data_IF_793713439120
#
_entry.id   IF_793713439120
#
_cell.length_a   1.000
_cell.length_b   1.000
_cell.length_c   1.000
_cell.angle_alpha   90.00
_cell.angle_beta   90.00
_cell.angle_gamma   90.00
#
_symmetry.space_group_name_H-M   'P 1'
#
loop_
_entity.id
_entity.type
_entity.pdbx_description
1 polymer ?
#
# COMPACT_ATOMS: atom_id res chain seq x y z
N UNK A 1 -43.10 15.02 -28.56
CA UNK A 1 -42.49 15.95 -27.59
C UNK A 1 -40.93 15.41 -27.83
N UNK A 2 -40.06 16.50 -28.24
CA UNK A 2 -38.81 16.46 -28.24
C UNK A 2 -37.97 15.14 -26.95
N UNK A 3 -36.99 14.53 -27.78
CA UNK A 3 -36.36 13.27 -26.28
C UNK A 3 -35.09 13.69 -26.25
N UNK A 4 -34.25 13.40 -25.42
CA UNK A 4 -32.69 13.27 -25.30
C UNK A 4 -32.39 12.29 -25.26
N UNK A 5 -31.10 12.41 -26.28
CA UNK A 5 -30.99 10.99 -26.47
C UNK A 5 -29.78 10.78 -25.04
N UNK A 6 -29.68 9.60 -24.21
CA UNK A 6 -29.10 8.93 -23.40
C UNK A 6 -27.65 8.79 -23.65
N UNK A 7 -27.16 8.42 -24.57
CA UNK A 7 -26.01 8.08 -25.00
C UNK A 7 -25.23 9.41 -25.32
N UNK A 8 -25.81 10.76 -26.11
CA UNK A 8 -24.94 11.56 -26.71
C UNK A 8 -25.18 13.30 -25.77
N UNK A 9 -26.53 12.92 -24.79
CA UNK A 9 -26.82 14.18 -25.04
C UNK A 9 -27.91 14.98 -25.77
N UNK A 10 -28.14 14.61 -27.21
CA UNK A 10 -28.52 15.45 -27.60
C UNK A 10 -29.80 15.25 -27.80
N UNK A 11 -30.59 16.51 -27.97
CA UNK A 11 -32.57 16.68 -28.45
C UNK A 11 -32.77 16.79 -29.76
N UNK A 12 -33.17 16.18 -29.59
CA UNK A 12 -34.02 14.92 -30.95
C UNK A 12 -35.37 15.72 -30.74
N UNK A 13 -35.97 16.46 -32.81
CA UNK A 13 -36.89 16.92 -32.63
C UNK A 13 -38.11 16.24 -32.81
N UNK A 14 -39.06 16.79 -32.14
CA UNK A 14 -40.56 15.71 -32.45
C UNK A 14 -40.89 14.52 -33.58
N UNK A 15 -40.40 15.16 -34.70
CA UNK A 15 -40.09 13.97 -35.67
C UNK A 15 -39.13 12.97 -35.96
N UNK A 16 -37.95 13.17 -35.17
CA UNK A 16 -37.31 12.24 -35.25
C UNK A 16 -37.68 11.09 -34.45
N UNK A 17 -38.19 10.08 -34.51
CA UNK A 17 -38.86 9.06 -33.58
C UNK A 17 -38.10 7.50 -33.95
N UNK A 18 -37.83 7.43 -34.70
CA UNK A 18 -36.53 5.70 -34.87
C UNK A 18 -35.19 6.18 -33.91
N UNK A 19 -34.56 6.72 -34.07
CA UNK A 19 -33.30 7.00 -33.46
C UNK A 19 -32.55 8.58 -33.36
N UNK A 20 -31.41 8.60 -32.78
CA UNK A 20 -30.83 10.06 -32.75
C UNK A 20 -29.92 10.42 -33.72
N UNK A 21 -30.19 11.51 -34.24
CA UNK A 21 -29.83 12.13 -35.40
C UNK A 21 -28.02 12.34 -35.51
N UNK A 22 -27.76 12.05 -33.97
CA UNK A 22 -26.44 12.61 -34.16
C UNK A 22 -25.19 10.97 -34.25
N UNK A 23 -26.15 9.84 -33.27
CA UNK A 23 -25.10 8.83 -32.96
C UNK A 23 -26.45 7.70 -33.37
N UNK A 24 -27.08 7.55 -33.92
CA UNK A 24 -28.38 6.62 -34.47
C UNK A 24 -28.51 5.35 -32.95
N UNK A 25 -28.51 6.25 -32.00
CA UNK A 25 -28.85 5.29 -30.95
C UNK A 25 -30.36 5.31 -30.93
N UNK A 26 -31.50 4.01 -30.32
CA UNK A 26 -32.55 4.34 -30.44
C UNK A 26 -33.04 4.97 -29.15
N UNK A 27 -34.62 5.62 -28.92
CA UNK A 27 -34.72 6.54 -27.92
C UNK A 27 -35.48 5.33 -27.08
N UNK A 28 -35.53 6.01 -25.79
CA UNK A 28 -35.90 5.32 -24.71
C UNK A 28 -37.44 4.75 -24.51
N UNK A 29 -37.68 3.40 -24.98
CA UNK A 29 -38.72 2.97 -24.70
C UNK A 29 -39.96 3.21 -23.36
N UNK A 30 -41.28 3.24 -23.37
CA UNK A 30 -42.14 3.72 -21.86
C UNK A 30 -42.21 1.83 -21.91
N UNK A 31 -41.68 1.93 -20.12
CA UNK A 31 -42.01 0.60 -19.70
C UNK A 31 -42.00 1.06 -17.76
N UNK A 32 -42.97 0.29 -17.30
CA UNK A 32 -43.20 0.84 -15.69
C UNK A 32 -42.53 -0.24 -14.80
N UNK A 33 -41.92 0.66 -14.14
CA UNK A 33 -41.08 0.12 -12.63
C UNK A 33 -40.43 -1.03 -12.13
N UNK A 34 -39.82 -1.09 -11.40
CA UNK A 34 -39.27 -1.86 -10.48
C UNK A 34 -37.82 -2.92 -10.64
N UNK A 35 -36.62 -2.74 -10.85
CA UNK A 35 -35.49 -3.33 -10.62
C UNK A 35 -34.39 -2.31 -10.08
N UNK A 36 -34.26 -2.64 -9.15
CA UNK A 36 -32.76 -1.90 -8.32
C UNK A 36 -31.81 -2.91 -9.06
N UNK A 37 -30.88 -1.74 -10.31
CA UNK A 37 -29.78 -1.91 -10.74
C UNK A 37 -28.82 -1.72 -9.58
N UNK A 38 -28.10 -2.74 -9.18
CA UNK A 38 -27.08 -2.89 -8.56
C UNK A 38 -26.17 -2.67 -10.30
N UNK A 39 -25.08 -1.86 -10.09
CA UNK A 39 -24.35 -1.26 -11.17
C UNK A 39 -23.12 -2.57 -10.77
N UNK A 40 -23.87 -3.66 -11.70
CA UNK A 40 -22.65 -4.84 -11.69
C UNK A 40 -21.35 -4.24 -12.84
N UNK A 41 -20.42 -2.90 -11.97
CA UNK A 41 -19.36 -2.75 -12.82
C UNK A 41 -18.43 -4.59 -12.86
N UNK A 42 -18.15 -4.30 -14.18
CA UNK A 42 -17.00 -5.27 -14.21
C UNK A 42 -16.15 -5.51 -13.67
N UNK A 43 -15.62 -6.57 -13.27
CA UNK A 43 -14.56 -6.64 -12.15
C UNK A 43 -13.30 -6.02 -12.70
N UNK A 44 -12.53 -5.72 -11.59
CA UNK A 44 -11.21 -4.43 -11.80
C UNK A 44 -10.06 -5.06 -11.18
N UNK A 45 -8.96 -5.00 -11.34
CA UNK A 45 -7.74 -5.26 -10.55
C UNK A 45 -6.46 -4.17 -10.34
N UNK A 46 -6.31 -4.33 -8.75
CA UNK A 46 -5.82 -2.81 -8.89
C UNK A 46 -4.13 -3.09 -8.99
N UNK A 47 -3.52 -2.35 -9.50
CA UNK A 47 -1.75 -2.41 -9.69
C UNK A 47 -1.65 -2.22 -8.78
N UNK A 48 -0.07 -3.53 -8.62
CA UNK A 48 0.62 -3.26 -7.28
C UNK A 48 1.85 -2.38 -7.47
N UNK A 49 1.74 -1.75 -8.79
CA UNK A 49 2.86 -0.32 -8.81
C UNK A 49 2.35 0.97 -8.71
N UNK A 50 1.43 1.07 -8.37
CA UNK A 50 0.57 2.56 -8.40
C UNK A 50 -0.93 2.22 -7.93
N UNK A 51 -1.41 1.23 -7.39
CA UNK A 51 -2.81 0.76 -6.94
C UNK A 51 -4.09 1.31 -7.92
N UNK A 52 -3.73 2.00 -8.89
CA UNK A 52 -4.92 1.89 -10.19
C UNK A 52 -5.72 0.85 -10.40
N UNK A 53 -7.22 0.96 -10.02
CA UNK A 53 -8.18 -0.11 -11.05
C UNK A 53 -8.11 -0.34 -12.22
N UNK A 54 -8.17 -1.63 -12.70
CA UNK A 54 -7.67 -1.72 -14.55
C UNK A 54 -8.83 -2.62 -14.45
N UNK A 55 -9.35 -2.57 -16.08
CA UNK A 55 -10.24 -3.54 -16.37
C UNK A 55 -9.26 -5.39 -16.50
N UNK A 56 -10.03 -5.89 -16.16
CA UNK A 56 -9.59 -7.53 -16.41
C UNK A 56 -9.62 -7.73 -17.73
N UNK A 57 -10.14 -6.82 -18.94
CA UNK A 57 -10.06 -7.22 -20.10
C UNK A 57 -8.35 -6.74 -20.51
N UNK A 58 -7.69 -6.31 -19.84
CA UNK A 58 -6.59 -5.40 -20.58
C UNK A 58 -5.11 -5.85 -18.97
N UNK A 59 -4.74 -7.09 -19.48
CA UNK A 59 -3.26 -7.45 -18.73
C UNK A 59 -2.18 -6.63 -18.26
N UNK A 60 -2.46 -5.37 -18.82
CA UNK A 60 -1.70 -4.38 -18.72
C UNK A 60 -2.14 -2.94 -17.80
N UNK A 61 -1.74 -2.27 -16.53
CA UNK A 61 -2.36 -1.32 -16.29
C UNK A 61 -1.98 -0.09 -17.18
N UNK A 62 -3.08 0.62 -17.68
CA UNK A 62 -3.63 1.92 -18.36
C UNK A 62 -2.72 2.96 -18.05
N UNK A 63 -2.08 3.21 -17.05
CA UNK A 63 -1.40 4.30 -16.48
C UNK A 63 0.29 3.90 -16.27
N UNK A 64 0.66 3.03 -15.23
CA UNK A 64 1.82 2.92 -15.16
C UNK A 64 2.38 1.75 -16.51
N UNK A 65 1.70 0.75 -16.84
CA UNK A 65 2.10 -0.30 -18.28
C UNK A 65 2.68 -1.40 -17.19
N UNK A 66 2.27 -1.49 -15.75
CA UNK A 66 2.88 -2.72 -14.94
C UNK A 66 1.86 -3.90 -15.20
N UNK A 67 2.23 -4.88 -15.87
CA UNK A 67 1.48 -6.32 -15.95
C UNK A 67 0.79 -6.68 -14.32
N UNK A 68 -0.37 -7.55 -14.95
CA UNK A 68 -1.12 -8.00 -13.45
C UNK A 68 -0.61 -9.62 -14.07
N UNK A 69 0.55 -9.74 -13.29
CA UNK A 69 0.67 -11.90 -13.23
C UNK A 69 -0.41 -12.31 -13.23
N UNK A 70 -1.71 -12.24 -12.36
CA UNK A 70 -2.46 -13.21 -12.69
C UNK A 70 -3.30 -13.26 -13.42
N UNK A 71 -3.39 -12.14 -14.54
CA UNK A 71 -3.97 -12.51 -15.78
C UNK A 71 -3.57 -13.68 -16.78
N UNK A 72 -1.99 -13.09 -16.52
CA UNK A 72 -1.21 -14.42 -17.56
C UNK A 72 -0.90 -15.41 -17.25
N UNK A 73 -1.39 -16.00 -16.15
CA UNK A 73 -1.35 -17.80 -16.13
C UNK A 73 -2.60 -18.24 -16.08
N UNK A 74 -3.46 -17.48 -16.28
CA UNK A 74 -5.07 -17.95 -16.68
C UNK A 74 -4.90 -18.56 -18.21
N UNK A 75 -4.28 -17.95 -19.19
CA UNK A 75 -4.25 -17.88 -20.80
C UNK A 75 -3.70 -19.72 -20.99
N UNK A 76 -3.01 -20.82 -20.40
CA UNK A 76 -2.39 -21.66 -21.20
C UNK A 76 -3.08 -23.01 -20.33
N UNK A 77 -4.07 -22.71 -21.95
CA UNK A 77 -4.40 -24.05 -22.06
C UNK A 77 -4.22 -24.44 -23.82
N UNK A 78 -2.60 -24.89 -23.94
CA UNK A 78 -2.05 -25.74 -24.71
C UNK A 78 -0.65 -26.13 -24.41
N UNK A 79 -0.33 -27.45 -24.73
CA UNK A 79 1.32 -27.75 -24.41
C UNK A 79 2.07 -27.99 -25.28
N UNK A 80 3.34 -27.66 -25.09
CA UNK A 80 4.59 -28.35 -25.55
C UNK A 80 5.65 -27.74 -25.50
N UNK A 81 6.71 -27.93 -25.13
CA UNK A 81 8.15 -27.76 -25.14
C UNK A 81 8.72 -26.67 -24.20
N UNK A 82 9.67 -27.37 -23.57
CA UNK A 82 10.30 -27.12 -22.23
C UNK A 82 11.66 -26.00 -22.95
N UNK A 83 11.60 -24.29 -22.70
CA UNK A 83 12.70 -23.76 -22.36
C UNK A 83 12.72 -23.14 -20.72
N UNK A 84 13.53 -23.47 -19.67
CA UNK A 84 13.65 -22.71 -18.32
C UNK A 84 14.27 -21.67 -18.64
N UNK A 85 13.49 -20.11 -18.43
CA UNK A 85 13.86 -19.07 -18.22
C UNK A 85 13.32 -18.22 -17.21
N UNK A 86 13.66 -18.30 -15.80
CA UNK A 86 13.34 -17.78 -14.55
C UNK A 86 13.91 -15.96 -15.03
N UNK A 87 13.12 -14.99 -15.80
CA UNK A 87 13.70 -13.66 -16.24
C UNK A 87 12.60 -13.33 -16.86
N UNK A 88 11.88 -12.15 -15.45
CA UNK A 88 10.86 -11.28 -16.25
C UNK A 88 11.11 -10.31 -14.86
N UNK A 89 11.64 -9.02 -15.27
CA UNK A 89 11.34 -7.65 -14.15
C UNK A 89 11.98 -6.89 -15.27
N UNK A 90 12.46 -6.54 -16.55
CA UNK A 90 12.88 -5.84 -16.91
C UNK A 90 11.84 -5.37 -18.25
N UNK A 91 11.35 -3.65 -17.70
CA UNK A 91 10.35 -2.75 -17.99
C UNK A 91 11.72 -2.74 -19.71
N UNK A 92 11.07 -3.37 -20.97
CA UNK A 92 11.43 -2.97 -22.03
C UNK A 92 11.05 -1.80 -22.92
N UNK A 93 11.42 -0.73 -23.30
CA UNK A 93 11.83 0.12 -24.41
C UNK A 93 11.20 0.68 -25.71
N UNK A 94 11.88 1.89 -26.12
CA UNK A 94 11.38 2.22 -27.09
C UNK A 94 12.03 1.65 -28.54
N UNK A 95 11.52 1.41 -29.55
CA UNK A 95 12.16 0.93 -30.99
C UNK A 95 11.83 1.80 -31.52
N UNK A 96 13.02 2.82 -32.10
CA UNK A 96 13.52 3.68 -32.80
C UNK A 96 13.53 2.37 -34.22
N UNK A 97 12.72 3.68 -35.21
CA UNK A 97 12.60 3.29 -36.68
C UNK A 97 13.74 2.96 -37.41
N UNK A 98 13.89 2.44 -38.20
CA UNK A 98 14.81 2.42 -39.34
C UNK A 98 14.58 3.11 -40.23
N UNK A 99 15.82 4.20 -40.60
CA UNK A 99 16.20 4.50 -42.09
C UNK A 99 17.64 4.09 -42.27
N UNK A 100 17.31 3.64 -42.84
CA UNK A 100 18.65 3.51 -43.94
C UNK A 100 19.40 4.62 -44.73
N UNK A 101 21.06 4.57 -44.57
CA UNK A 101 21.68 5.00 -46.16
C UNK A 101 22.96 4.72 -45.66
N UNK A 102 23.44 3.92 -46.12
CA UNK A 102 25.10 4.06 -47.05
C UNK A 102 26.75 4.35 -46.36
N UNK A 103 27.51 3.42 -46.41
CA UNK A 103 28.81 3.39 -46.60
C UNK A 103 29.44 4.74 -46.95
N UNK A 104 30.46 5.01 -46.23
CA UNK A 104 31.66 4.80 -47.04
C UNK A 104 32.60 4.44 -45.88
N UNK A 105 34.15 4.33 -46.33
CA UNK A 105 35.03 3.61 -45.34
C UNK A 105 36.05 4.59 -45.33
N UNK A 106 37.69 3.62 -44.47
CA UNK A 106 38.66 3.72 -44.44
C UNK A 106 39.73 4.31 -42.60
N UNK A 107 39.90 3.12 -41.96
CA UNK A 107 41.95 3.27 -41.92
C UNK A 107 41.73 4.29 -41.04
N UNK A 108 43.16 4.31 -40.23
CA UNK A 108 43.76 2.90 -39.74
C UNK A 108 44.68 3.65 -38.47
N UNK A 109 45.47 3.09 -37.64
CA UNK A 109 46.52 2.71 -37.08
C UNK A 109 46.27 2.92 -35.40
N UNK A 110 47.06 1.89 -34.93
CA UNK A 110 48.10 1.56 -34.00
C UNK A 110 48.35 2.34 -32.40
N UNK A 111 48.07 1.64 -31.35
CA UNK A 111 49.53 1.37 -30.20
C UNK A 111 50.68 2.06 -29.62
N UNK A 112 50.82 2.14 -28.76
CA UNK A 112 50.96 1.40 -27.23
C UNK A 112 51.59 1.99 -25.95
N UNK A 113 51.71 1.57 -24.96
CA UNK A 113 52.14 1.32 -23.66
C UNK A 113 51.73 2.56 -22.37
N UNK A 114 51.82 2.25 -21.19
CA UNK A 114 52.88 1.87 -20.46
C UNK A 114 52.02 1.40 -19.24
N UNK A 115 52.51 -0.08 -18.26
CA UNK A 115 52.39 -0.80 -17.15
C UNK A 115 52.60 0.17 -15.79
N UNK A 116 51.98 -0.33 -14.95
CA UNK A 116 52.77 -0.53 -13.18
C UNK A 116 52.09 -1.60 -12.82
N UNK A 117 53.02 -2.69 -11.95
CA UNK A 117 52.51 -3.71 -11.61
C UNK A 117 52.68 -3.16 -10.21
N UNK A 118 51.96 -3.46 -8.73
CA UNK A 118 52.52 -3.65 -7.29
C UNK A 118 52.05 -4.50 -6.69
N UNK A 119 52.84 -5.81 -6.57
CA UNK A 119 52.40 -6.80 -5.92
C UNK A 119 51.92 -7.00 -4.73
N UNK A 120 51.65 -7.73 -3.44
CA UNK A 120 51.85 -7.99 -2.52
C UNK A 120 50.82 -9.51 -2.18
N UNK A 121 51.51 -10.23 -2.32
CA UNK A 121 51.12 -11.63 -1.98
C UNK A 121 51.70 -11.84 0.12
N UNK A 122 51.18 -13.18 0.74
CA UNK A 122 51.55 -13.70 1.67
C UNK A 122 50.81 -14.52 2.08
N UNK A 123 51.17 -15.37 1.94
CA UNK A 123 50.64 -17.12 1.96
C UNK A 123 50.03 -17.28 3.94
N UNK A 124 48.79 -18.25 3.58
CA UNK A 124 48.68 -19.52 3.74
C UNK A 124 49.09 -20.25 5.40
N UNK A 125 48.19 -20.38 6.22
CA UNK A 125 48.19 -21.53 6.89
C UNK A 125 47.13 -22.20 7.06
N UNK A 126 46.86 -23.54 6.44
CA UNK A 126 45.81 -24.93 6.23
C UNK A 126 45.43 -25.59 7.39
N UNK A 127 43.87 -25.75 7.66
CA UNK A 127 43.90 -27.40 8.68
C UNK A 127 42.72 -27.70 8.03
N UNK A 128 43.14 -28.60 7.12
CA UNK A 128 42.15 -29.50 6.32
C UNK A 128 42.17 -30.78 7.75
N UNK A 129 40.70 -30.96 8.08
CA UNK A 129 40.55 -32.73 7.63
C UNK A 129 38.77 -33.31 7.55
N UNK A 130 38.96 -33.96 6.46
CA UNK A 130 37.97 -34.45 5.79
C UNK A 130 37.63 -35.80 6.22
N UNK A 131 36.06 -35.28 6.03
CA UNK A 131 35.80 -37.06 5.68
C UNK A 131 34.57 -37.39 4.80
N UNK A 132 35.31 -37.49 4.26
CA UNK A 132 34.07 -37.97 2.50
C UNK A 132 33.06 -39.51 3.35
N UNK A 133 32.64 -39.94 2.76
CA UNK A 133 31.72 -40.06 1.49
C UNK A 133 30.30 -41.18 1.52
N UNK A 134 29.65 -41.43 0.47
CA UNK A 134 28.36 -40.59 0.33
C UNK A 134 27.25 -41.91 0.42
N UNK A 135 26.12 -41.42 0.26
CA UNK A 135 25.00 -42.97 -0.12
C UNK A 135 23.77 -41.45 -0.56
N UNK A 136 23.21 -41.50 -1.85
CA UNK A 136 22.28 -42.01 -2.70
C UNK A 136 20.78 -41.49 -2.51
N UNK A 137 19.90 -41.28 -3.62
CA UNK A 137 18.93 -40.72 -4.05
C UNK A 137 17.97 -41.63 -3.60
N UNK A 138 16.53 -41.21 -3.20
CA UNK A 138 15.28 -42.15 -3.37
C UNK A 138 14.00 -40.66 -3.08
N UNK A 139 13.06 -40.89 -3.76
CA UNK A 139 11.71 -40.03 -3.50
C UNK A 139 10.99 -39.71 -2.46
N UNK A 140 10.43 -39.12 -2.26
CA UNK A 140 8.58 -39.43 -1.43
C UNK A 140 8.57 -39.23 -0.22
N UNK A 141 7.67 -37.61 -0.17
CA UNK A 141 6.27 -37.77 0.95
C UNK A 141 6.34 -38.04 2.28
N UNK A 142 6.61 -37.12 2.55
CA UNK A 142 5.00 -37.04 4.37
C UNK A 142 5.61 -35.77 4.88
N UNK A 143 4.64 -34.92 4.32
CA UNK A 143 4.19 -33.82 5.25
C UNK A 143 2.58 -34.02 5.71
N UNK A 144 2.84 -35.08 7.03
CA UNK A 144 1.20 -34.98 7.68
C UNK A 144 1.92 -34.98 9.30
N UNK A 145 1.14 -34.91 10.30
CA UNK A 145 1.68 -34.95 11.75
C UNK A 145 2.52 -34.69 12.69
N UNK A 146 2.22 -33.45 12.75
CA UNK A 146 2.84 -32.49 14.31
C UNK A 146 1.83 -31.65 14.23
N UNK A 147 0.75 -32.21 14.91
CA UNK A 147 -0.66 -31.16 15.19
C UNK A 147 -1.54 -31.97 16.28
N UNK A 148 -1.19 -32.60 17.57
CA UNK A 148 -1.85 -32.90 18.55
C UNK A 148 -1.33 -32.86 19.86
N UNK A 149 -0.18 -31.72 20.34
CA UNK A 149 0.66 -31.15 21.83
C UNK A 149 0.34 -29.73 22.27
N UNK A 150 -0.50 -29.07 21.94
CA UNK A 150 -0.01 -27.22 22.47
C UNK A 150 -1.74 -27.34 22.85
N UNK A 151 -2.52 -27.90 23.77
CA UNK A 151 -3.62 -27.61 24.09
C UNK A 151 -3.56 -27.79 25.73
N UNK A 152 -2.86 -27.02 26.14
CA UNK A 152 -3.05 -26.91 28.24
C UNK A 152 -1.68 -26.00 28.23
N UNK A 153 -2.46 -25.15 28.31
CA UNK A 153 -1.75 -23.72 29.42
C UNK A 153 -2.10 -22.25 29.05
N UNK A 154 -3.76 -22.25 28.64
CA UNK A 154 -4.31 -21.41 28.98
C UNK A 154 -5.47 -20.94 29.91
N UNK A 155 -4.59 -20.50 30.85
CA UNK A 155 -5.21 -20.26 32.37
C UNK A 155 -6.44 -19.11 31.76
N UNK A 156 -7.43 -19.18 32.38
CA UNK A 156 -8.70 -17.70 31.98
C UNK A 156 -7.88 -16.31 32.30
N UNK A 157 -7.92 -15.64 31.67
CA UNK A 157 -7.51 -14.23 32.73
C UNK A 157 -8.89 -13.68 33.19
N UNK A 158 -8.59 -13.35 34.36
CA UNK A 158 -9.67 -12.72 35.63
C UNK A 158 -10.48 -11.61 34.39
N UNK A 159 -11.71 -11.42 34.70
CA UNK A 159 -12.61 -10.34 34.22
C UNK A 159 -11.51 -8.84 35.44
N UNK A 160 -11.31 -7.89 35.02
CA UNK A 160 -10.53 -6.61 35.74
C UNK A 160 -11.44 -5.77 35.30
N UNK A 161 -12.23 -5.61 36.57
CA UNK A 161 -12.71 -3.87 36.77
C UNK A 161 -12.77 -3.00 35.98
N UNK A 162 -14.22 -2.41 35.89
CA UNK A 162 -14.50 -1.54 35.07
C UNK A 162 -14.21 0.02 36.09
N UNK A 163 -12.66 0.40 35.97
CA UNK A 163 -13.00 1.74 36.65
C UNK A 163 -11.75 2.19 36.66
N UNK A 164 -10.04 1.92 36.21
CA UNK A 164 -9.22 2.52 35.95
C UNK A 164 -9.71 3.46 34.55
N UNK A 165 -9.38 4.87 35.02
CA UNK A 165 -9.51 6.37 34.08
C UNK A 165 -8.28 5.69 33.01
N UNK A 166 -8.51 6.09 31.77
CA UNK A 166 -7.37 5.53 30.84
C UNK A 166 -6.26 6.97 30.86
N UNK A 167 -5.66 6.34 31.77
CA UNK A 167 -4.25 7.13 31.79
C UNK A 167 -3.31 7.78 30.35
N UNK A 168 -3.39 7.12 29.67
CA UNK A 168 -2.71 7.51 28.20
C UNK A 168 -3.40 6.07 27.00
N UNK A 169 -3.55 6.60 25.73
CA UNK A 169 -4.23 5.87 24.88
C UNK A 169 -2.74 5.91 23.60
N UNK A 170 -2.55 4.99 23.11
CA UNK A 170 -1.29 5.20 21.94
C UNK A 170 -2.13 4.83 20.68
N UNK A 171 -2.07 5.63 19.48
CA UNK A 171 -2.74 4.80 18.76
C UNK A 171 -1.36 4.83 17.29
N UNK A 172 -1.35 4.12 16.57
CA UNK A 172 0.02 3.50 15.58
C UNK A 172 -1.04 3.54 14.54
N UNK A 173 -0.53 4.31 13.24
CA UNK A 173 -0.37 4.43 11.42
C UNK A 173 0.31 3.95 11.36
N UNK A 174 0.63 2.87 10.09
CA UNK A 174 1.67 2.71 9.42
C UNK A 174 1.06 1.97 7.71
N UNK A 175 1.38 2.72 6.63
CA UNK A 175 1.29 2.46 5.52
C UNK A 175 2.62 0.90 5.71
N UNK A 176 1.87 -0.37 5.29
CA UNK A 176 2.73 -1.67 5.33
C UNK A 176 3.22 -2.02 4.33
N UNK A 177 3.10 -1.22 3.24
CA UNK A 177 3.42 -1.62 1.75
C UNK A 177 3.30 -3.03 1.21
N UNK A 178 2.30 -2.83 -0.04
CA UNK A 178 1.53 -3.75 -0.36
C UNK A 178 2.38 -4.73 -1.50
N UNK A 179 3.82 -4.39 -1.43
CA UNK A 179 4.82 -5.06 -2.64
C UNK A 179 5.47 -6.07 -1.67
N UNK A 180 4.50 -7.40 -1.76
CA UNK A 180 4.72 -8.90 -1.79
C UNK A 180 5.73 -9.27 -1.52
N UNK A 181 6.30 -9.07 -3.27
CA UNK A 181 7.51 -9.46 -3.39
C UNK A 181 9.15 -9.54 -3.14
N UNK A 182 9.15 -8.49 -2.29
CA UNK A 182 10.25 -8.20 -1.06
C UNK A 182 10.00 -8.61 0.46
N UNK A 183 10.16 -9.70 0.40
CA UNK A 183 10.71 -9.69 1.82
C UNK A 183 9.32 -10.16 2.56
N UNK A 184 8.50 -10.85 2.56
CA UNK A 184 7.14 -10.24 3.12
C UNK A 184 6.64 -10.66 4.48
N UNK A 185 7.31 -11.79 4.72
CA UNK A 185 7.10 -12.26 5.79
C UNK A 185 7.87 -11.95 6.91
N UNK A 186 9.10 -11.33 6.84
CA UNK A 186 10.17 -10.98 7.36
C UNK A 186 9.35 -9.26 7.69
N UNK A 187 9.31 -8.80 6.62
CA UNK A 187 8.69 -7.12 7.09
C UNK A 187 7.20 -7.12 7.79
N UNK A 188 6.49 -8.16 7.54
CA UNK A 188 5.39 -8.35 8.32
C UNK A 188 5.53 -8.59 9.72
N UNK A 189 6.76 -9.46 9.91
CA UNK A 189 6.71 -10.05 11.43
C UNK A 189 7.61 -8.59 12.05
N UNK A 190 8.69 -7.71 11.18
CA UNK A 190 9.03 -6.78 11.92
C UNK A 190 8.38 -5.78 12.29
N UNK A 191 7.22 -5.76 11.67
CA UNK A 191 5.70 -4.20 12.17
C UNK A 191 5.07 -5.12 12.91
N UNK A 192 4.85 -6.59 13.15
CA UNK A 192 4.20 -7.22 14.40
C UNK A 192 5.14 -6.98 15.43
N UNK A 193 6.20 -7.01 15.22
CA UNK A 193 7.33 -6.55 16.29
C UNK A 193 7.47 -5.34 17.00
N UNK A 194 7.40 -4.39 16.27
CA UNK A 194 6.53 -3.00 16.76
C UNK A 194 5.50 -2.75 17.24
N UNK A 195 4.14 -3.76 16.95
CA UNK A 195 3.33 -3.84 17.67
C UNK A 195 2.90 -4.18 19.29
N UNK A 196 3.86 -5.18 18.93
CA UNK A 196 4.19 -5.80 20.62
C UNK A 196 4.91 -4.82 21.05
N UNK A 197 5.89 -4.33 20.59
CA UNK A 197 7.10 -3.12 21.29
C UNK A 197 5.82 -1.99 21.90
N UNK A 198 5.41 -1.50 21.72
CA UNK A 198 4.56 -0.25 21.86
C UNK A 198 3.20 -0.26 22.16
N UNK A 199 2.60 -1.84 21.87
CA UNK A 199 1.11 -2.09 22.39
C UNK A 199 0.10 -0.82 22.08
N UNK A 200 0.01 -0.70 20.86
CA UNK A 200 -0.77 0.50 20.48
C UNK A 200 -2.55 -0.05 20.88
N UNK A 201 -2.84 0.39 21.50
CA UNK A 201 -4.48 0.62 21.90
C UNK A 201 -5.70 0.64 20.39
N UNK A 202 -4.80 1.44 19.41
CA UNK A 202 -5.48 1.89 18.24
C UNK A 202 -4.79 1.64 17.19
N UNK A 203 -4.87 0.51 15.92
CA UNK A 203 -3.99 0.72 14.71
C UNK A 203 -4.83 0.77 13.44
N UNK A 204 -3.98 1.69 12.78
CA UNK A 204 -4.86 2.36 11.59
C UNK A 204 -3.24 1.36 10.41
N UNK A 205 -4.22 0.45 9.42
CA UNK A 205 -2.88 -0.15 8.61
C UNK A 205 -3.63 0.47 7.49
N UNK A 206 -2.41 0.28 6.48
CA UNK A 206 -2.85 0.85 5.01
C UNK A 206 -2.13 0.17 4.37
N UNK A 207 -2.75 -0.12 2.75
CA UNK A 207 -1.75 -1.50 1.87
C UNK A 207 -1.68 -3.14 2.55
N UNK A 208 -3.12 -2.99 3.28
CA UNK A 208 -3.02 -4.55 4.02
C UNK A 208 -3.32 -5.20 2.72
N UNK A 209 -3.23 -6.49 2.20
CA UNK A 209 -3.23 -7.51 1.72
C UNK A 209 -4.41 -8.46 1.87
N UNK A 210 -4.62 -9.59 1.66
CA UNK A 210 -5.22 -10.74 1.85
C UNK A 210 -4.03 -11.59 2.40
N UNK A 211 -2.84 -11.50 2.18
CA UNK A 211 -1.64 -12.30 2.09
C UNK A 211 -0.96 -11.86 3.50
N UNK A 212 -0.93 -10.37 3.74
CA UNK A 212 -0.90 -9.65 4.76
C UNK A 212 -2.22 -9.89 6.00
N UNK A 213 -2.73 -9.78 5.71
CA UNK A 213 -3.91 -9.88 6.69
C UNK A 213 -3.61 -11.40 7.24
N UNK A 214 -3.63 -12.83 6.47
CA UNK A 214 -3.50 -14.16 6.95
C UNK A 214 -1.92 -13.92 7.75
N UNK A 215 -0.51 -13.27 7.22
CA UNK A 215 0.11 -13.44 8.23
C UNK A 215 -0.18 -12.71 9.88
N UNK A 216 -0.56 -11.15 9.49
CA UNK A 216 -1.10 -10.84 10.87
C UNK A 216 -2.36 -11.63 11.65
N UNK A 217 -3.01 -11.67 10.80
CA UNK A 217 -4.20 -13.04 12.06
C UNK A 217 -3.04 -14.48 12.64
N UNK A 218 -2.17 -14.62 12.06
CA UNK A 218 -1.31 -15.51 12.72
C UNK A 218 -0.39 -15.05 14.07
N UNK A 219 -0.48 -13.80 13.78
CA UNK A 219 0.04 -13.40 14.93
C UNK A 219 0.02 -13.51 16.33
N UNK A 220 0.99 -13.50 17.34
CA UNK A 220 0.59 -13.76 18.56
C UNK A 220 -0.04 -12.28 19.05
N UNK A 221 -0.09 -11.16 18.78
CA UNK A 221 -0.23 -10.13 18.98
C UNK A 221 -2.35 -9.73 18.66
N UNK A 222 -2.41 -10.95 17.34
CA UNK A 222 -3.96 -10.32 16.77
C UNK A 222 -4.83 -10.63 18.19
N UNK A 223 -5.31 -11.16 18.79
CA UNK A 223 -6.24 -12.10 19.28
C UNK A 223 -6.73 -11.27 20.37
N UNK A 224 -5.69 -9.98 20.74
CA UNK A 224 -6.04 -8.67 22.04
C UNK A 224 -6.60 -7.71 21.04
N UNK A 225 -6.58 -7.48 19.45
CA UNK A 225 -7.53 -6.21 18.90
C UNK A 225 -8.85 -7.32 18.41
N UNK A 226 -9.75 -6.18 18.63
CA UNK A 226 -11.27 -6.16 17.77
C UNK A 226 -10.38 -5.97 15.64
N UNK A 227 -11.00 -5.93 15.23
CA UNK A 227 -10.29 -5.56 13.94
C UNK A 227 -11.83 -5.14 12.95
N UNK A 228 -11.81 -4.67 12.39
CA UNK A 228 -12.66 -3.73 10.86
C UNK A 228 -12.85 -4.35 9.86
N UNK A 229 -12.07 -5.25 9.73
CA UNK A 229 -11.94 -6.35 8.46
C UNK A 229 -12.08 -7.97 8.45
N UNK A 230 -13.57 -7.84 8.30
CA UNK A 230 -13.89 -9.44 8.40
C UNK A 230 -13.30 -10.46 7.24
N UNK A 231 -13.07 -12.17 7.19
CA UNK A 231 -12.71 -12.65 6.13
C UNK A 231 -12.82 -12.27 4.99
N UNK A 232 -14.39 -12.50 4.85
CA UNK A 232 -15.26 -12.01 3.35
C UNK A 232 -14.32 -10.59 2.61
N UNK A 233 -14.83 -9.73 3.88
CA UNK A 233 -13.88 -8.20 2.96
C UNK A 233 -12.09 -8.40 2.50
N UNK A 234 -11.51 -9.64 3.30
CA UNK A 234 -10.61 -9.32 3.14
C UNK A 234 -9.91 -10.27 1.61
N UNK A 235 -10.99 -10.90 1.74
CA UNK A 235 -10.23 -11.89 0.24
C UNK A 235 -11.50 -11.53 -1.07
N UNK A 236 -11.93 -9.80 -0.79
CA UNK A 236 -12.67 -9.53 -2.24
C UNK A 236 -12.18 -8.34 -2.61
N UNK A 237 -11.09 -7.86 -1.93
CA UNK A 237 -10.48 -6.31 -2.24
C UNK A 237 -9.01 -7.02 -2.21
N UNK A 238 -8.45 -5.94 -3.20
CA UNK A 238 -6.56 -6.38 -4.16
C UNK A 238 -6.01 -5.68 -2.58
N UNK A 239 -6.32 -4.86 -1.85
CA UNK A 239 -5.87 -4.55 -0.28
C UNK A 239 -6.65 -3.36 0.01
N UNK A 240 -6.37 -2.99 1.05
CA UNK A 240 -7.67 -2.17 1.43
C UNK A 240 -7.03 -1.30 3.26
N UNK A 241 -7.51 -0.39 4.18
CA UNK A 241 -7.06 -0.15 4.80
C UNK A 241 -7.75 -1.06 6.39
N UNK A 242 -6.78 -1.05 7.17
CA UNK A 242 -7.50 -2.37 8.24
C UNK A 242 -7.33 -1.43 9.54
N UNK A 243 -8.09 -1.26 10.21
CA UNK A 243 -8.46 -0.53 11.77
C UNK A 243 -8.33 -1.65 12.79
N UNK A 244 -7.68 -1.86 13.97
CA UNK A 244 -7.77 -2.41 15.11
C UNK A 244 -7.90 -1.77 16.23
N UNK A 245 -8.51 -2.35 16.92
CA UNK A 245 -9.19 -1.81 18.44
C UNK A 245 -8.76 -2.77 19.58
N UNK A 246 -8.08 -2.18 20.74
CA UNK A 246 -7.67 -2.77 22.17
C UNK A 246 -9.11 -2.97 22.83
N UNK A 247 -9.69 -1.59 22.88
CA UNK A 247 -10.92 -1.24 23.51
C UNK A 247 -12.16 -2.15 22.68
N UNK A 248 -13.75 -1.78 23.42
CA UNK A 248 -14.54 -2.26 22.76
C UNK A 248 -15.59 -1.69 21.74
N UNK A 249 -15.48 -1.93 20.66
CA UNK A 249 -16.11 -0.73 19.43
C UNK A 249 -17.20 -1.05 19.16
N UNK A 250 -18.00 -0.09 19.34
CA UNK A 250 -19.77 0.13 19.07
C UNK A 250 -19.82 -0.13 17.34
N UNK A 251 -19.03 0.02 17.06
CA UNK A 251 -19.23 -0.41 15.13
C UNK A 251 -17.69 -0.01 14.55
N UNK A 252 -17.79 -0.77 13.92
CA UNK A 252 -16.58 -0.48 12.56
C UNK A 252 -17.50 -0.02 11.26
N UNK A 253 -16.86 1.66 10.53
CA UNK A 253 -17.90 1.06 9.04
C UNK A 253 -16.77 2.21 8.21
N UNK A 254 -16.95 1.80 6.75
CA UNK A 254 -16.11 2.21 5.88
C UNK A 254 -17.12 2.72 4.93
N UNK A 255 -16.89 4.04 4.54
CA UNK A 255 -17.28 4.55 3.56
C UNK A 255 -16.46 5.15 2.49
N UNK A 256 -16.75 4.84 0.83
CA UNK A 256 -15.33 4.42 -0.45
C UNK A 256 -16.00 6.55 -0.53
N UNK A 257 -14.69 6.93 -0.82
CA UNK A 257 -14.83 8.02 -1.66
C UNK A 257 -15.38 7.68 -3.12
N UNK A 258 -16.52 8.84 -3.89
CA UNK A 258 -16.90 8.32 -5.13
C UNK A 258 -15.83 9.02 -6.30
N UNK A 259 -15.16 9.60 -5.61
CA UNK A 259 -14.17 9.88 -6.86
C UNK A 259 -13.05 9.07 -6.64
N UNK A 260 -12.80 8.31 -5.72
CA UNK A 260 -11.48 7.39 -6.17
C UNK A 260 -11.70 6.49 -7.47
N UNK A 261 -9.97 6.40 -7.90
CA UNK A 261 -10.06 5.29 -8.74
C UNK A 261 -9.16 4.45 -8.62
N UNK A 262 -8.58 4.50 -7.25
CA UNK A 262 -7.57 3.73 -6.44
C UNK A 262 -8.68 2.83 -5.29
N UNK A 263 -9.95 2.94 -4.65
CA UNK A 263 -10.78 2.40 -4.31
C UNK A 263 -10.46 3.05 -2.86
N UNK A 264 -10.50 4.08 -2.83
CA UNK A 264 -9.96 4.60 -1.43
C UNK A 264 -11.42 4.65 -0.36
N UNK A 265 -11.19 4.19 1.00
CA UNK A 265 -12.41 4.67 2.04
C UNK A 265 -11.99 4.93 3.17
N UNK A 266 -12.80 6.26 3.52
CA UNK A 266 -12.85 6.07 4.99
C UNK A 266 -13.16 5.22 6.06
N UNK A 267 -11.97 4.56 6.96
CA UNK A 267 -12.55 3.33 8.06
C UNK A 267 -12.73 3.96 8.64
N UNK A 268 -13.66 4.10 9.60
CA UNK A 268 -13.76 4.46 10.81
C UNK A 268 -14.28 3.11 12.06
N UNK A 269 -13.88 3.75 13.15
CA UNK A 269 -14.01 3.03 14.43
C UNK A 269 -14.86 3.71 15.30
N UNK A 270 -15.99 3.74 16.40
CA UNK A 270 -16.66 4.27 16.97
C UNK A 270 -16.74 3.00 18.37
N UNK A 271 -15.58 4.30 19.39
CA UNK A 271 -15.33 3.24 20.42
C UNK A 271 -16.52 3.09 21.41
N UNK A 272 -16.49 2.19 22.42
CA UNK A 272 -17.65 2.10 23.34
C UNK A 272 -17.89 3.41 24.14
N UNK A 273 -16.68 2.90 25.03
CA UNK A 273 -16.73 3.79 26.29
C UNK A 273 -14.70 4.05 26.46
N UNK A 274 -14.15 5.23 26.20
CA UNK A 274 -12.44 5.63 26.96
C UNK A 274 -12.62 6.49 28.28
N UNK A 275 -13.71 6.08 28.90
CA UNK A 275 -13.44 6.78 30.10
C UNK A 275 -14.14 7.62 30.66
N UNK A 276 -15.44 6.89 30.11
CA UNK A 276 -17.10 8.14 30.26
C UNK A 276 -16.75 8.39 29.19
N UNK A 277 -16.31 8.92 27.66
CA UNK A 277 -15.90 9.52 27.06
C UNK A 277 -15.70 8.82 25.57
N UNK A 278 -17.13 9.61 24.72
CA UNK A 278 -16.97 9.19 23.90
C UNK A 278 -16.06 9.43 22.52
N UNK A 279 -15.75 8.28 21.66
CA UNK A 279 -13.92 8.55 20.90
C UNK A 279 -14.30 7.37 19.35
N UNK A 280 -13.32 8.14 18.40
CA UNK A 280 -13.35 7.69 17.08
C UNK A 280 -12.09 7.78 16.57
N UNK A 281 -11.78 6.60 16.01
CA UNK A 281 -10.57 6.27 15.79
C UNK A 281 -11.03 6.43 14.03
N UNK A 282 -10.52 6.71 13.10
CA UNK A 282 -10.58 6.87 11.80
C UNK A 282 -9.23 6.28 11.24
N UNK A 283 -8.96 6.17 9.78
CA UNK A 283 -8.08 5.82 8.41
C UNK A 283 -8.49 5.85 7.73
N UNK A 284 -7.45 6.48 6.76
CA UNK A 284 -7.57 5.78 5.40
C UNK A 284 -6.61 6.47 4.43
N UNK A 285 -6.44 6.25 3.15
CA UNK A 285 -5.36 5.90 2.30
C UNK A 285 -5.72 6.93 1.03
N UNK A 286 -5.61 8.08 1.29
CA UNK A 286 -6.06 8.91 0.49
C UNK A 286 -5.24 9.04 -1.12
N UNK A 287 -6.31 9.42 -2.06
CA UNK A 287 -5.32 9.13 -3.62
C UNK A 287 -4.62 9.21 -3.35
N UNK A 288 -3.44 8.53 -4.19
CA UNK A 288 -1.69 8.64 -4.53
C UNK A 288 -1.72 9.64 -5.44
N UNK A 289 -0.59 10.11 -5.79
CA UNK A 289 0.15 10.39 -6.94
C UNK A 289 0.72 8.89 -8.07
N UNK A 290 0.06 9.22 -9.03
CA UNK A 290 0.79 8.03 -9.54
C UNK A 290 1.29 8.52 -11.33
N UNK A 291 2.44 9.37 -11.22
CA UNK A 291 3.13 10.36 -12.44
C UNK A 291 3.62 8.76 -13.49
N UNK A 292 3.02 8.57 -14.51
CA UNK A 292 3.39 7.39 -15.49
C UNK A 292 3.10 8.07 -16.88
N UNK A 293 3.78 7.49 -18.13
CA UNK A 293 3.49 7.59 -19.10
C UNK A 293 1.83 7.97 -19.69
N UNK A 294 1.42 8.76 -20.76
CA UNK A 294 2.30 9.73 -21.24
C UNK A 294 2.52 10.60 -20.71
N UNK A 295 1.90 11.31 -20.07
CA UNK A 295 2.46 12.71 -19.21
C UNK A 295 2.92 12.77 -18.06
N UNK A 296 3.34 11.79 -17.11
CA UNK A 296 3.58 11.54 -16.07
C UNK A 296 3.69 12.62 -14.68
N UNK A 297 2.52 13.14 -15.01
CA UNK A 297 1.64 14.75 -14.59
C UNK A 297 0.55 14.30 -13.65
N UNK A 298 -0.04 12.81 -13.29
CA UNK A 298 -1.03 12.28 -12.76
C UNK A 298 -0.84 12.45 -11.25
N UNK A 299 -0.68 13.53 -10.52
CA UNK A 299 -0.62 13.97 -9.06
C UNK A 299 -2.01 13.44 -8.50
N UNK A 300 -3.41 13.34 -9.08
CA UNK A 300 -4.60 13.22 -7.97
C UNK A 300 -4.67 14.50 -6.71
N UNK A 301 -4.20 15.54 -7.02
CA UNK A 301 -4.14 15.96 -6.01
C UNK A 301 -5.34 16.71 -5.93
N UNK A 302 -6.37 17.23 -6.82
CA UNK A 302 -8.00 17.49 -6.78
C UNK A 302 -8.91 16.57 -5.94
N UNK A 303 -8.62 14.96 -6.31
CA UNK A 303 -9.17 14.21 -5.69
C UNK A 303 -8.86 13.77 -4.12
N UNK A 304 -7.38 13.63 -4.01
CA UNK A 304 -7.12 13.79 -2.21
C UNK A 304 -7.71 15.17 -1.43
N UNK A 305 -7.80 16.34 -2.62
CA UNK A 305 -7.91 17.19 -1.41
C UNK A 305 -9.97 17.68 -0.87
N UNK A 306 -10.12 17.20 -2.25
CA UNK A 306 -12.14 16.53 -1.78
C UNK A 306 -11.92 15.24 -1.08
N UNK A 307 -11.59 14.17 -0.74
CA UNK A 307 -11.46 13.57 0.08
C UNK A 307 -11.08 13.36 2.12
N UNK A 308 -10.28 14.46 1.67
CA UNK A 308 -9.35 15.07 3.17
C UNK A 308 -10.86 16.11 3.60
N UNK A 309 -11.50 16.71 2.88
CA UNK A 309 -12.57 17.40 2.99
C UNK A 309 -13.63 16.75 3.15
N UNK A 310 -13.85 15.55 2.75
CA UNK A 310 -15.33 14.48 2.65
C UNK A 310 -14.84 13.99 4.25
N UNK A 311 -13.73 13.82 4.75
CA UNK A 311 -13.78 12.76 5.62
C UNK A 311 -13.59 14.07 6.76
N UNK A 312 -13.27 14.84 7.02
CA UNK A 312 -13.36 15.85 8.08
C UNK A 312 -14.64 16.56 8.43
N UNK A 313 -15.57 16.36 6.92
CA UNK A 313 -16.88 16.63 7.76
C UNK A 313 -17.77 15.87 7.87
N UNK A 314 -17.46 14.74 7.92
CA UNK A 314 -17.99 13.44 8.37
C UNK A 314 -17.82 13.15 9.89
N UNK A 315 -16.10 13.43 10.33
CA UNK A 315 -15.74 13.21 11.43
C UNK A 315 -16.12 14.29 12.54
N UNK A 316 -16.54 15.60 11.98
CA UNK A 316 -16.47 16.42 13.15
C UNK A 316 -17.92 16.75 13.64
N UNK A 317 -18.45 15.67 13.50
CA UNK A 317 -19.96 15.10 14.53
C UNK A 317 -19.52 14.57 15.77
N UNK A 318 -18.15 14.70 15.48
CA UNK A 318 -17.89 13.66 16.93
C UNK A 318 -16.62 14.74 17.97
N UNK A 319 -17.13 14.86 19.07
CA UNK A 319 -16.42 15.40 19.93
C UNK A 319 -14.68 14.85 20.21
N UNK A 320 -14.43 13.86 19.90
CA UNK A 320 -13.17 12.92 20.46
C UNK A 320 -12.71 12.35 19.25
N UNK A 321 -12.04 12.78 17.88
CA UNK A 321 -11.67 12.06 16.90
C UNK A 321 -10.38 12.00 16.93
N UNK A 322 -9.60 10.97 16.36
CA UNK A 322 -8.15 10.94 15.79
C UNK A 322 -8.41 10.24 14.50
N UNK A 323 -7.89 11.03 13.27
CA UNK A 323 -8.10 10.52 12.29
C UNK A 323 -6.64 10.31 11.48
N UNK A 324 -5.95 9.39 11.35
CA UNK A 324 -4.58 8.88 11.14
C UNK A 324 -4.80 7.96 9.67
N UNK A 325 -3.20 8.47 9.00
CA UNK A 325 -3.26 7.30 8.03
C UNK A 325 -2.24 7.97 7.11
N UNK A 326 -2.34 6.87 5.94
CA UNK A 326 -1.48 7.34 4.94
C UNK A 326 -1.99 8.64 3.64
N UNK A 327 -2.11 9.82 4.03
CA UNK A 327 -2.85 11.00 3.50
C UNK A 327 -2.50 11.46 2.13
N UNK A 328 -1.21 10.71 1.71
CA UNK A 328 -0.38 11.22 0.45
C UNK A 328 -0.60 12.67 -0.03
N UNK A 329 -0.06 13.60 1.17
CA UNK A 329 -0.41 14.65 0.97
C UNK A 329 0.75 15.44 1.01
N UNK A 330 0.80 16.90 -0.07
CA UNK A 330 2.12 17.29 -0.94
C UNK A 330 1.39 18.76 -0.27
N UNK A 331 2.33 19.64 1.01
CA UNK A 331 1.71 20.82 0.73
C UNK A 331 2.40 21.91 -0.05
N UNK A 332 3.32 20.98 -1.21
CA UNK A 332 3.99 22.21 -2.15
C UNK A 332 2.35 22.10 -3.36
N UNK A 333 1.60 20.88 -3.34
CA UNK A 333 0.67 20.56 -4.55
C UNK A 333 -0.24 20.67 -4.03
N UNK A 334 -0.92 20.19 -3.17
CA UNK A 334 -2.02 20.44 -2.55
C UNK A 334 -2.54 21.36 -1.68
N UNK A 335 -1.56 22.11 -1.28
CA UNK A 335 -1.70 23.22 -0.08
C UNK A 335 -1.30 23.13 0.90
N UNK A 336 -1.96 23.95 1.81
CA UNK A 336 -2.33 23.37 3.52
C UNK A 336 -3.45 22.47 3.42
N UNK A 337 -3.25 21.18 3.93
CA UNK A 337 -4.49 20.40 4.44
C UNK A 337 -5.77 21.20 5.09
N UNK A 338 -6.40 20.82 4.63
CA UNK A 338 -7.74 21.39 5.14
C UNK A 338 -8.35 21.55 6.49
N UNK A 339 -7.52 21.92 7.37
CA UNK A 339 -7.81 21.94 8.57
C UNK A 339 -9.33 22.64 8.95
N UNK A 340 -10.15 21.97 9.68
CA UNK A 340 -11.62 22.99 10.04
C UNK A 340 -11.41 23.21 11.47
N UNK A 341 -11.90 24.11 11.74
CA UNK A 341 -12.03 24.54 13.36
C UNK A 341 -11.93 23.73 14.79
N UNK A 342 -11.25 23.73 15.15
CA UNK A 342 -10.77 22.74 16.03
C UNK A 342 -9.89 21.51 16.06
N UNK A 343 -9.85 21.40 14.96
CA UNK A 343 -9.03 20.39 14.42
C UNK A 343 -7.57 20.75 14.43
N UNK A 344 -6.48 20.09 14.85
CA UNK A 344 -5.21 20.18 14.59
C UNK A 344 -4.28 19.14 13.87
N UNK A 345 -3.01 18.96 13.43
CA UNK A 345 -2.05 18.11 12.89
C UNK A 345 -1.05 17.85 14.32
N UNK A 346 -1.23 16.75 14.89
CA UNK A 346 -0.22 16.37 16.05
C UNK A 346 0.65 16.31 15.87
N UNK A 347 1.75 15.83 14.21
CA UNK A 347 2.93 16.38 14.35
C UNK A 347 3.53 17.70 14.23
N UNK A 348 2.81 18.49 13.16
CA UNK A 348 2.89 20.28 13.41
C UNK A 348 2.90 20.99 14.68
N UNK A 349 1.94 20.10 15.88
CA UNK A 349 2.06 21.21 17.09
C UNK A 349 3.21 20.22 17.92
N UNK A 350 3.48 18.68 17.96
CA UNK A 350 4.05 18.53 18.83
C UNK A 350 5.77 18.32 18.48
N UNK A 351 6.23 18.52 17.49
CA UNK A 351 7.37 18.96 16.92
C UNK A 351 7.34 19.93 15.67
N UNK A 352 7.07 21.03 16.25
CA UNK A 352 7.24 22.13 14.84
C UNK A 352 8.05 22.42 14.69
N UNK A 353 9.65 22.14 14.78
CA UNK A 353 10.59 22.21 14.16
C UNK A 353 11.50 20.69 13.33
N UNK A 354 10.55 19.97 13.20
CA UNK A 354 10.74 18.66 12.59
C UNK A 354 10.29 18.64 11.45
N UNK A 355 10.89 18.01 10.31
CA UNK A 355 10.11 18.23 8.57
C UNK A 355 9.55 17.03 8.84
N UNK A 356 9.34 15.65 9.67
CA UNK A 356 8.42 14.54 9.59
C UNK A 356 8.06 13.35 8.60
N UNK A 357 9.42 13.69 7.70
CA UNK A 357 9.15 12.39 6.79
C UNK A 357 8.95 11.44 7.03
N UNK A 358 7.56 11.38 6.86
CA UNK A 358 7.39 9.62 7.10
C UNK A 358 8.03 8.69 5.88
N UNK A 359 7.77 9.28 4.75
CA UNK A 359 8.65 8.86 3.64
C UNK A 359 9.90 9.19 2.82
N UNK A 360 10.76 8.80 3.29
CA UNK A 360 12.31 9.48 2.77
C UNK A 360 12.94 8.23 2.41
N UNK A 361 13.00 8.37 0.74
CA UNK A 361 14.34 8.01 -0.24
C UNK A 361 15.63 8.02 0.14
N UNK A 362 15.91 9.18 1.58
CA UNK A 362 17.37 9.46 1.70
C UNK A 362 17.86 8.54 2.65
N UNK A 363 16.68 8.82 4.04
CA UNK A 363 17.19 7.78 5.13
C UNK A 363 16.89 6.02 5.38
N UNK A 364 15.79 6.14 4.40
CA UNK A 364 15.00 4.69 4.35
C UNK A 364 15.85 4.06 3.33
N UNK A 365 16.81 3.30 3.72
CA UNK A 365 18.24 2.66 2.72
C UNK A 365 17.61 1.70 1.33
N UNK A 366 16.56 0.75 2.19
CA UNK A 366 15.46 -0.14 1.31
C UNK A 366 15.01 1.05 -0.12
N UNK A 367 14.93 2.06 -0.31
CA UNK A 367 14.81 2.96 -1.27
C UNK A 367 15.72 3.39 -1.87
N UNK A 368 17.34 3.14 -1.29
CA UNK A 368 18.15 3.42 -2.22
C UNK A 368 18.22 3.14 -3.89
N UNK A 369 18.77 4.30 -4.42
CA UNK A 369 18.24 4.40 -5.96
C UNK A 369 17.46 4.98 -6.58
N UNK A 370 16.77 4.96 -5.58
CA UNK A 370 15.27 6.01 -6.14
C UNK A 370 15.68 7.12 -5.97
N UNK A 371 14.59 8.19 -7.31
CA UNK A 371 14.34 9.76 -7.06
C UNK A 371 14.64 10.25 -5.53
N UNK A 372 15.46 11.01 -5.23
CA UNK A 372 15.05 12.02 -3.97
C UNK A 372 13.67 12.19 -3.66
N UNK A 373 12.91 11.86 -2.79
CA UNK A 373 11.27 11.84 -2.35
C UNK A 373 11.60 12.28 -1.02
N UNK A 374 11.45 13.22 -0.38
CA UNK A 374 11.04 13.22 1.06
C UNK A 374 9.63 13.72 1.56
N UNK A 375 9.18 13.29 2.18
CA UNK A 375 7.61 13.63 2.08
C UNK A 375 6.77 13.35 3.56
N UNK A 376 5.93 14.12 3.94
CA UNK A 376 5.28 13.79 5.35
C UNK A 376 3.81 13.58 4.80
N UNK A 377 4.00 12.01 4.01
CA UNK A 377 2.29 11.76 3.65
C UNK A 377 1.32 10.93 4.73
N UNK A 378 1.82 10.35 5.69
CA UNK A 378 1.45 9.91 7.04
C UNK A 378 1.45 11.23 8.10
N UNK A 379 0.08 11.06 8.84
CA UNK A 379 0.05 12.38 9.36
C UNK A 379 -1.22 11.47 10.47
N UNK A 380 -1.37 12.23 11.72
CA UNK A 380 -2.55 12.34 12.80
C UNK A 380 -3.02 13.54 12.79
N UNK A 381 -4.77 13.81 12.74
CA UNK A 381 -5.20 14.90 11.96
C UNK A 381 -5.95 14.71 13.50
N UNK A 382 -6.59 15.85 14.49
CA UNK A 382 -7.67 15.45 15.86
C UNK A 382 -8.16 16.86 15.88
N UNK A 383 -9.50 16.38 16.27
CA UNK A 383 -10.70 17.17 16.87
C UNK A 383 -10.57 16.70 18.41
N UNK A 384 -10.29 17.14 19.40
CA UNK A 384 -10.10 16.65 20.84
C UNK A 384 -10.92 17.26 21.86
N UNK A 385 -11.65 17.24 22.78
CA UNK A 385 -12.39 18.02 23.46
C UNK A 385 -11.95 17.41 24.82
N UNK A 386 -12.23 15.94 25.35
CA UNK A 386 -11.95 15.55 26.73
C UNK A 386 -10.57 14.78 26.61
N UNK A 387 -9.57 14.95 25.85
CA UNK A 387 -8.30 14.24 25.69
C UNK A 387 -7.27 15.48 24.73
N UNK A 388 -5.93 15.59 25.28
CA UNK A 388 -5.01 16.33 24.56
C UNK A 388 -3.86 15.42 24.11
N UNK A 389 -3.04 15.61 22.69
CA UNK A 389 -1.84 14.91 22.11
C UNK A 389 -0.96 15.10 23.25
N UNK A 390 0.45 14.43 23.57
CA UNK A 390 0.79 14.38 24.52
C UNK A 390 2.68 13.79 24.03
N UNK A 391 2.23 12.92 22.92
CA UNK A 391 3.62 12.38 22.23
C UNK A 391 3.27 12.15 20.93
N UNK A 392 4.30 12.64 19.98
CA UNK A 392 4.32 11.53 18.51
C UNK A 392 5.49 11.26 18.24
N UNK A 393 5.57 10.31 17.82
CA UNK A 393 6.93 9.45 17.37
C UNK A 393 6.63 8.84 15.95
N UNK A 394 8.03 8.67 15.36
CA UNK A 394 8.07 7.96 14.01
C UNK A 394 9.32 6.33 14.55
N UNK A 395 8.81 5.65 14.00
CA UNK A 395 8.86 3.69 14.05
C UNK A 395 9.13 3.42 13.20
N UNK A 396 9.83 2.11 12.74
CA UNK A 396 10.59 1.28 12.20
C UNK A 396 10.75 1.84 10.97
N UNK A 397 12.35 2.62 12.04
CA UNK A 397 12.87 3.49 10.70
C UNK A 397 15.04 2.13 10.60
N UNK A 398 14.58 1.68 11.39
CA UNK A 398 15.82 0.31 11.43
C UNK A 398 15.45 -0.46 10.33
N UNK A 399 16.94 -1.48 9.84
CA UNK A 399 16.54 -2.48 9.15
C UNK A 399 16.82 -3.47 9.53
N UNK A 400 15.59 -4.68 9.39
CA UNK A 400 15.73 -5.57 9.48
C UNK A 400 17.39 -6.65 9.32
N UNK A 401 17.93 -6.56 10.65
CA UNK A 401 18.88 -7.37 10.46
C UNK A 401 19.12 -8.69 9.81
N UNK A 402 20.14 -8.91 8.73
CA UNK A 402 20.42 -9.71 7.54
C UNK A 402 19.12 -10.46 6.91
N UNK A 403 18.67 -9.48 6.51
CA UNK A 403 18.35 -8.76 5.48
C UNK A 403 17.96 -7.97 4.45
N UNK A 404 18.30 -8.55 2.84
CA UNK A 404 18.58 -7.60 1.69
C UNK A 404 17.73 -8.18 0.58
N UNK A 405 17.67 -7.13 -0.04
CA UNK A 405 16.81 -7.24 -1.64
C UNK A 405 18.10 -7.04 -2.76
N UNK A 406 17.84 -7.88 -4.00
CA UNK A 406 18.25 -7.37 -5.36
C UNK A 406 17.60 -5.88 -5.75
N UNK A 407 18.20 -4.73 -6.19
CA UNK A 407 17.20 -4.00 -6.98
C UNK A 407 18.11 -3.88 -8.26
N UNK A 408 17.32 -3.94 -9.47
CA UNK A 408 17.28 -3.32 -10.70
C UNK A 408 17.49 -1.94 -10.93
N UNK A 409 19.08 -1.48 -11.70
CA UNK A 409 18.94 0.24 -11.77
C UNK A 409 19.35 0.52 -12.82
N UNK A 410 18.79 0.89 -13.94
CA UNK A 410 19.13 1.47 -15.15
C UNK A 410 20.26 2.86 -14.48
N UNK A 411 21.41 2.51 -14.81
CA UNK A 411 22.52 3.69 -15.21
C UNK A 411 23.01 3.73 -16.08
N UNK A 412 22.83 4.84 -17.01
CA UNK A 412 23.65 5.15 -18.47
C UNK A 412 23.61 4.04 -19.31
N UNK A 413 22.04 3.45 -19.39
CA UNK A 413 21.71 2.42 -20.64
C UNK A 413 22.16 0.93 -19.66
N UNK A 414 22.96 0.88 -19.30
CA UNK A 414 23.45 -0.35 -18.58
C UNK A 414 22.33 -0.88 -17.24
N UNK A 415 22.39 -1.89 -16.95
CA UNK A 415 21.70 -2.44 -15.78
C UNK A 415 22.64 -3.17 -15.06
N UNK A 416 22.21 -2.49 -13.71
CA UNK A 416 23.11 -2.34 -12.02
C UNK A 416 22.30 -3.22 -10.89
N UNK A 417 22.80 -4.23 -10.35
CA UNK A 417 21.97 -4.63 -9.21
C UNK A 417 22.73 -3.66 -8.55
N UNK A 418 22.10 -3.67 -7.59
CA UNK A 418 22.30 -2.85 -6.14
C UNK A 418 21.62 -3.82 -5.30
N UNK A 419 22.32 -4.33 -4.04
CA UNK A 419 22.16 -5.09 -2.84
C UNK A 419 21.43 -3.90 -1.88
N UNK A 420 20.21 -3.84 -1.32
CA UNK A 420 19.60 -2.82 -0.66
C UNK A 420 18.98 -3.32 0.79
N UNK A 421 19.43 -2.76 2.14
CA UNK A 421 18.99 -3.46 2.93
C UNK A 421 17.47 -3.19 3.00
N UNK A 422 16.27 -4.15 4.04
CA UNK A 422 14.73 -4.40 4.25
C UNK A 422 14.92 -3.68 4.92
N UNK A 423 14.23 -2.91 5.28
CA UNK A 423 13.14 -2.18 6.55
C UNK A 423 11.72 -2.75 6.64
N UNK A 424 10.77 -2.35 7.59
CA UNK A 424 9.53 -3.23 7.75
C UNK A 424 8.76 -2.54 6.59
N UNK A 425 8.84 -1.63 5.68
CA UNK A 425 8.41 -0.96 4.38
C UNK A 425 8.78 0.50 4.12
N UNK A 426 8.45 0.97 2.97
CA UNK A 426 9.06 2.43 2.34
C UNK A 426 8.22 3.26 2.86
N UNK A 427 7.70 3.45 4.32
CA UNK A 427 6.57 3.96 5.18
C UNK A 427 7.68 3.82 6.27
N UNK A 428 7.83 4.98 7.40
CA UNK A 428 7.76 4.78 9.11
C UNK A 428 6.79 4.97 9.28
N UNK A 429 6.21 4.28 10.30
CA UNK A 429 4.96 4.27 11.27
C UNK A 429 4.82 5.53 12.15
N UNK A 430 3.68 6.07 12.44
CA UNK A 430 3.64 7.47 13.56
C UNK A 430 2.90 6.72 14.47
N UNK A 431 3.55 6.98 15.86
CA UNK A 431 2.82 6.48 17.28
C UNK A 431 2.63 7.78 17.54
N UNK A 432 1.17 7.98 17.65
CA UNK A 432 0.37 9.27 18.81
C UNK A 432 0.36 8.50 20.08
N UNK A 433 0.32 9.61 21.13
CA UNK A 433 -0.14 9.16 22.45
C UNK A 433 -1.11 10.45 22.56
N UNK A 434 -1.67 9.97 23.46
CA UNK A 434 -3.12 10.95 24.17
C UNK A 434 -3.17 11.16 25.53
N UNK A 435 -3.66 12.14 26.11
CA UNK A 435 -3.52 12.03 27.25
C UNK A 435 -5.54 12.75 27.44
N UNK A 436 -5.50 12.00 28.97
CA UNK A 436 -7.33 13.15 29.69
C UNK A 436 -7.06 13.97 29.91
N UNK A 437 -7.20 14.94 29.42
CA UNK A 437 -7.14 16.22 29.85
C UNK A 437 -7.22 17.02 31.50
#
# INVERSE_FOLDING_TARGET
MSWSCKKCTFVNPPSQISECEICFSSPPHPSSSSATSSSSSSPKWSCKSCTLFNSYKNPICHLCGTRNTVLSISSFNDINDIDDDSSVGSVFWPLRSCKRKAVDSLEDSVQPLVAKESKKAIDFVDFSEDFDQPLKAKDSKRAVDIFDSYEHFAKPLERVDSGKGVSSLKILSYNVWFREDLELEKRMKAIGDLVLMHSPDFICFQEVTRDIYDIFKLSTWWNVYHCSVSSEKAYSKAYYCMLLSKLPVKSFSAKSFSNSIMGRELCIAEVEDVGGKSFVVATSHLESPCPAPPKWDQMFSKERVEQANEALNILKRHPNVVFGGDMNWDDKKDGQYPLQDGWLDAWSVLRPNEAGWTYDTKSNQMLTGNRTLQKRLDRFVCRLRDFKISNIDMIGMDEIPGVSYNKEKKVRGEIKQLVCPVLPSDHYGLLLTLSSK
#
